data_IF_821200080251
#
_entry.id   IF_821200080251
#
_cell.length_a   1.000
_cell.length_b   1.000
_cell.length_c   1.000
_cell.angle_alpha   90.00
_cell.angle_beta   90.00
_cell.angle_gamma   90.00
#
_symmetry.space_group_name_H-M   'P 1'
#
loop_
_entity.id
_entity.type
_entity.pdbx_description
1 polymer ?
#
# COMPACT_ATOMS: atom_id res chain seq x y z
N UNK A 1 3.52 -19.93 -5.64
CA UNK A 1 4.16 -20.76 -4.61
C UNK A 1 3.37 -20.11 -3.43
N UNK A 2 2.62 -21.00 -2.73
CA UNK A 2 1.88 -20.62 -1.47
C UNK A 2 2.40 -20.29 -0.38
N UNK A 3 3.92 -20.28 0.06
CA UNK A 3 4.19 -20.56 1.40
C UNK A 3 4.34 -18.94 1.55
N UNK A 4 3.82 -18.67 2.87
CA UNK A 4 4.78 -17.25 3.87
C UNK A 4 5.88 -17.90 3.73
N UNK A 5 6.92 -16.59 4.10
CA UNK A 5 8.34 -17.15 4.12
C UNK A 5 8.32 -16.30 5.77
N UNK A 6 7.77 -16.62 5.93
CA UNK A 6 7.99 -16.78 7.69
C UNK A 6 7.16 -15.13 8.45
N UNK A 7 6.87 -14.83 9.69
CA UNK A 7 6.41 -13.94 9.95
C UNK A 7 6.42 -12.59 9.49
N UNK A 8 5.46 -11.60 9.02
CA UNK A 8 6.15 -10.52 8.63
C UNK A 8 5.25 -9.30 9.18
N UNK A 9 5.84 -8.00 9.01
CA UNK A 9 5.48 -6.64 9.11
C UNK A 9 5.33 -5.66 8.22
N UNK A 10 3.74 -5.28 8.03
CA UNK A 10 3.39 -5.06 6.77
C UNK A 10 4.07 -3.28 7.39
N UNK A 11 4.94 -2.85 5.87
CA UNK A 11 5.13 -1.08 6.51
C UNK A 11 4.60 -0.32 5.05
N UNK A 12 3.54 0.18 5.33
CA UNK A 12 3.15 1.28 4.64
C UNK A 12 3.34 2.52 4.47
N UNK A 13 4.43 2.76 3.55
CA UNK A 13 4.61 4.05 2.99
C UNK A 13 3.15 5.26 2.64
N UNK A 14 3.29 6.31 3.87
CA UNK A 14 1.90 7.06 3.27
C UNK A 14 2.28 8.50 2.40
N UNK A 15 1.60 8.24 1.54
CA UNK A 15 1.73 9.26 0.54
C UNK A 15 0.43 10.48 0.26
N UNK A 16 0.36 11.52 -0.34
CA UNK A 16 -0.16 12.39 -0.15
C UNK A 16 -1.46 11.89 -1.01
N UNK A 17 -2.53 12.37 -0.28
CA UNK A 17 -3.75 12.19 -1.62
C UNK A 17 -4.74 13.43 -1.82
N UNK A 18 -5.64 13.66 -2.79
CA UNK A 18 -6.59 14.57 -3.66
C UNK A 18 -7.55 14.81 -2.56
N UNK A 19 -7.27 16.27 -1.68
CA UNK A 19 -7.74 17.04 -1.31
C UNK A 19 -9.25 17.67 -1.98
N UNK A 20 -9.70 17.37 -3.28
CA UNK A 20 -10.61 17.98 -4.03
C UNK A 20 -10.27 19.10 -4.66
N UNK A 21 -8.79 19.22 -4.19
CA UNK A 21 -8.33 20.51 -5.46
C UNK A 21 -7.64 19.99 -7.22
N UNK A 22 -8.01 21.01 -7.88
CA UNK A 22 -7.60 20.51 -9.40
C UNK A 22 -6.26 20.05 -9.31
N UNK A 23 -5.26 20.88 -8.83
CA UNK A 23 -3.89 20.66 -8.70
C UNK A 23 -3.79 19.06 -8.09
N UNK A 24 -4.79 18.74 -6.74
CA UNK A 24 -3.94 17.85 -6.30
C UNK A 24 -4.40 16.44 -7.53
N UNK A 25 -5.67 16.53 -7.64
CA UNK A 25 -6.38 15.84 -8.83
C UNK A 25 -5.40 15.65 -10.06
N UNK A 26 -4.70 16.63 -10.52
CA UNK A 26 -3.60 16.45 -11.56
C UNK A 26 -2.40 15.43 -11.07
N UNK A 27 -2.03 15.66 -9.98
CA UNK A 27 -1.11 15.51 -9.31
C UNK A 27 -1.21 13.51 -9.38
N UNK A 28 -2.36 13.27 -8.60
CA UNK A 28 -2.99 12.13 -8.51
C UNK A 28 -3.15 11.12 -9.80
N UNK A 29 -3.41 11.76 -11.32
CA UNK A 29 -3.63 11.16 -12.42
C UNK A 29 -2.09 10.91 -12.98
N UNK A 30 -1.43 11.74 -12.55
CA UNK A 30 0.08 11.61 -12.88
C UNK A 30 1.13 10.54 -12.41
N UNK A 31 1.04 10.68 -10.68
CA UNK A 31 1.01 9.33 -9.77
C UNK A 31 0.63 8.01 -10.54
N UNK A 32 -0.75 8.01 -10.65
CA UNK A 32 -1.12 6.71 -11.32
C UNK A 32 -0.87 6.14 -12.90
N UNK A 33 -0.61 6.89 -13.34
CA UNK A 33 -0.33 6.72 -14.82
C UNK A 33 1.55 6.41 -14.80
N UNK A 34 2.32 7.18 -14.19
CA UNK A 34 3.16 6.60 -13.28
C UNK A 34 3.70 5.40 -12.39
N UNK A 35 2.95 4.69 -11.93
CA UNK A 35 2.41 3.56 -11.10
C UNK A 35 2.51 2.54 -11.87
N UNK A 36 1.23 2.73 -12.92
CA UNK A 36 1.05 1.74 -13.84
C UNK A 36 2.21 1.61 -14.89
N UNK A 37 3.12 2.53 -15.37
CA UNK A 37 4.61 2.36 -16.44
C UNK A 37 5.44 1.69 -15.34
N UNK A 38 5.46 1.81 -13.81
CA UNK A 38 6.57 1.19 -13.46
C UNK A 38 5.39 0.16 -13.16
N UNK A 39 5.20 -0.59 -12.44
CA UNK A 39 4.35 -1.60 -11.55
C UNK A 39 3.83 -2.51 -12.76
N UNK A 40 2.75 -2.32 -13.56
CA UNK A 40 1.91 -3.06 -14.45
C UNK A 40 2.33 -2.33 -16.08
N UNK A 41 3.46 -2.77 -16.88
CA UNK A 41 3.54 -2.08 -17.80
C UNK A 41 3.00 -3.05 -18.97
N UNK A 42 2.87 -4.28 -19.01
CA UNK A 42 1.94 -5.17 -19.61
C UNK A 42 0.46 -4.23 -19.72
N UNK A 43 -0.21 -4.65 -18.30
CA UNK A 43 -1.33 -4.07 -18.59
C UNK A 43 -1.38 -2.34 -18.81
N UNK A 44 -0.57 -1.91 -18.87
CA UNK A 44 -0.30 -0.18 -19.36
C UNK A 44 -0.29 -0.19 -20.75
N UNK A 45 0.62 -0.83 -21.49
CA UNK A 45 0.82 -0.92 -22.92
C UNK A 45 -0.95 -1.59 -23.47
N UNK A 46 -1.57 -2.77 -22.60
CA UNK A 46 -2.84 -2.53 -23.40
C UNK A 46 -3.77 -1.62 -22.95
N UNK A 47 -3.77 -0.73 -22.29
CA UNK A 47 -4.37 0.29 -21.98
C UNK A 47 -4.30 1.56 -23.09
N UNK A 48 -3.09 1.86 -23.32
CA UNK A 48 -2.77 2.62 -24.27
C UNK A 48 -2.95 2.14 -25.43
N UNK A 49 -2.94 0.92 -26.05
CA UNK A 49 -3.25 0.18 -27.23
C UNK A 49 -5.01 0.53 -27.18
N UNK A 50 -5.94 0.38 -26.50
CA UNK A 50 -7.19 0.87 -26.20
C UNK A 50 -7.67 2.31 -26.08
N UNK A 51 -6.67 2.99 -26.23
CA UNK A 51 -7.26 4.47 -26.61
C UNK A 51 -7.13 4.93 -25.55
N UNK A 52 -6.99 4.72 -23.84
CA UNK A 52 -6.78 5.34 -22.93
C UNK A 52 -6.33 7.03 -22.76
N UNK A 53 -7.13 8.15 -21.72
CA UNK A 53 -7.19 8.79 -21.76
C UNK A 53 -5.42 8.93 -20.59
N UNK A 54 -4.31 9.45 -21.29
CA UNK A 54 -3.06 10.06 -20.63
C UNK A 54 -2.60 10.96 -19.63
N UNK A 55 -2.27 11.09 -19.12
CA UNK A 55 -1.75 12.27 -18.59
C UNK A 55 0.07 12.99 -18.86
N UNK A 56 0.72 11.75 -19.04
CA UNK A 56 2.38 11.73 -19.04
C UNK A 56 2.35 11.85 -21.02
N UNK A 57 3.11 13.11 -21.32
CA UNK A 57 3.62 13.20 -22.67
C UNK A 57 3.79 12.02 -23.56
N UNK A 58 4.07 11.57 -24.80
CA UNK A 58 4.42 10.55 -25.43
C UNK A 58 5.79 10.75 -25.25
N UNK A 59 6.53 11.74 -25.51
CA UNK A 59 8.26 11.18 -25.03
C UNK A 59 8.69 11.22 -23.84
N UNK A 60 7.92 12.06 -22.97
CA UNK A 60 8.02 11.39 -21.53
C UNK A 60 8.36 9.83 -21.07
N UNK A 61 6.74 9.72 -21.44
CA UNK A 61 7.05 7.85 -21.92
C UNK A 61 7.58 7.07 -22.14
N UNK A 62 8.15 7.40 -23.37
CA UNK A 62 9.35 6.43 -24.17
C UNK A 62 10.10 6.67 -23.15
N UNK A 63 10.87 7.89 -22.74
CA UNK A 63 11.68 7.87 -21.73
C UNK A 63 11.92 6.94 -20.40
N UNK A 64 10.63 7.44 -19.79
CA UNK A 64 10.44 6.32 -18.33
C UNK A 64 10.82 4.49 -18.57
N UNK A 65 9.85 4.56 -20.13
CA UNK A 65 9.75 3.04 -20.67
C UNK A 65 11.38 2.61 -20.86
N UNK A 66 12.09 3.11 -21.44
CA UNK A 66 13.66 2.96 -21.58
C UNK A 66 14.93 3.04 -20.17
N UNK A 67 13.97 2.85 -19.01
CA UNK A 67 14.38 3.02 -17.82
C UNK A 67 14.15 1.84 -17.34
N UNK A 68 15.61 1.45 -16.81
CA UNK A 68 15.25 -0.37 -15.38
C UNK A 68 14.27 -0.26 -14.87
N UNK A 69 13.69 -1.08 -14.11
CA UNK A 69 12.71 -0.95 -13.15
C UNK A 69 13.19 -0.01 -12.57
N UNK A 70 14.49 -0.20 -11.27
CA UNK A 70 15.02 0.28 -10.24
C UNK A 70 14.73 2.03 -10.51
N UNK A 71 15.13 2.41 -12.06
CA UNK A 71 15.37 4.05 -12.02
C UNK A 71 13.46 4.32 -12.35
N UNK A 72 12.91 3.71 -12.51
CA UNK A 72 11.33 3.85 -12.78
C UNK A 72 10.73 3.84 -11.27
N UNK A 73 11.39 2.69 -10.44
CA UNK A 73 10.55 2.85 -9.45
C UNK A 73 11.44 4.29 -8.29
N UNK A 74 12.57 4.61 -8.38
CA UNK A 74 13.19 5.71 -8.08
C UNK A 74 12.37 7.09 -8.41
N UNK A 75 12.29 7.10 -9.67
CA UNK A 75 11.62 8.16 -10.19
C UNK A 75 10.05 8.43 -9.54
N UNK A 76 9.39 7.08 -9.62
CA UNK A 76 7.76 6.82 -8.59
C UNK A 76 8.21 7.75 -7.10
N UNK A 77 9.18 7.11 -6.25
CA UNK A 77 9.35 6.93 -4.90
C UNK A 77 9.64 8.65 -4.60
N UNK A 78 10.19 9.33 -6.00
CA UNK A 78 10.97 11.04 -5.60
C UNK A 78 9.31 11.86 -6.41
N UNK A 79 8.68 11.40 -7.18
CA UNK A 79 7.63 12.25 -7.18
C UNK A 79 6.64 11.85 -6.08
N UNK A 80 6.82 10.93 -5.40
CA UNK A 80 5.80 11.18 -3.95
C UNK A 80 6.18 11.49 -3.05
N UNK A 81 7.26 12.00 -2.76
CA UNK A 81 8.18 12.72 -1.66
C UNK A 81 8.20 14.33 -2.22
N UNK A 82 8.40 14.53 -3.19
CA UNK A 82 8.27 15.67 -4.09
C UNK A 82 6.74 16.51 -3.43
N UNK A 83 5.67 15.74 -3.82
CA UNK A 83 4.35 16.15 -3.52
C UNK A 83 3.54 15.77 -2.31
N UNK A 84 4.59 15.35 -1.16
CA UNK A 84 4.27 14.78 -0.17
C UNK A 84 3.24 16.05 0.92
N UNK A 85 3.50 17.43 0.65
CA UNK A 85 3.25 18.34 1.51
C UNK A 85 2.30 19.10 0.84
N UNK A 86 1.68 18.91 -0.33
CA UNK A 86 0.72 19.06 -1.29
C UNK A 86 -0.80 18.76 -0.89
N UNK A 87 -0.92 17.73 0.23
CA UNK A 87 -1.83 18.11 0.58
C UNK A 87 -1.87 17.72 2.10
N UNK A 88 -3.06 17.82 2.80
CA UNK A 88 -2.66 17.46 4.39
C UNK A 88 -3.46 15.93 4.79
N UNK A 89 -3.90 15.22 3.56
CA UNK A 89 -4.66 13.83 3.63
C UNK A 89 -3.23 13.46 3.03
N UNK A 90 -3.39 11.89 3.57
CA UNK A 90 -2.24 10.23 3.73
C UNK A 90 -2.84 9.85 3.66
N UNK A 91 -2.71 8.65 2.55
CA UNK A 91 -2.69 7.64 2.23
C UNK A 91 -2.04 6.29 1.94
N UNK A 92 -1.90 5.13 2.16
CA UNK A 92 -0.65 4.52 1.46
C UNK A 92 -0.94 3.98 -0.18
N UNK A 93 0.18 4.16 -1.06
CA UNK A 93 -0.18 4.76 -2.05
C UNK A 93 -1.29 3.76 -3.13
N UNK A 94 -0.99 2.43 -2.79
CA UNK A 94 -1.97 1.19 -3.03
C UNK A 94 -3.38 1.07 -2.95
N UNK A 95 -3.76 1.99 -2.15
CA UNK A 95 -5.03 2.12 -1.75
C UNK A 95 -5.72 3.42 -2.87
N UNK A 96 -5.19 3.66 -4.05
CA UNK A 96 -5.70 4.54 -5.13
C UNK A 96 -7.48 4.89 -5.38
N UNK A 97 -8.02 2.81 -5.03
CA UNK A 97 -9.29 2.66 -5.61
C UNK A 97 -10.13 3.64 -4.14
N UNK A 98 -9.27 3.28 -2.99
CA UNK A 98 -10.37 3.64 -1.50
C UNK A 98 -11.61 4.58 -1.92
N UNK A 99 -12.22 4.53 -0.97
CA UNK A 99 -13.57 5.43 -0.83
C UNK A 99 -12.86 6.80 0.13
N UNK A 100 -13.58 7.99 0.13
CA UNK A 100 -12.60 9.05 1.03
C UNK A 100 -12.87 8.52 2.30
N UNK A 101 -13.65 7.55 2.82
CA UNK A 101 -13.51 7.34 4.48
C UNK A 101 -12.66 6.67 5.29
N UNK A 102 -11.50 6.16 4.09
CA UNK A 102 -10.33 5.77 4.89
C UNK A 102 -9.22 6.77 4.76
N UNK A 103 -8.85 7.81 4.46
CA UNK A 103 -7.98 8.86 4.75
C UNK A 103 -7.55 9.02 5.98
N UNK A 104 -6.34 9.28 6.31
CA UNK A 104 -5.60 9.73 7.25
C UNK A 104 -5.42 11.05 6.99
N UNK A 105 -5.11 11.83 8.23
CA UNK A 105 -4.57 13.35 7.85
C UNK A 105 -3.52 13.56 8.84
N UNK A 106 -2.60 14.25 7.95
CA UNK A 106 -1.11 14.51 8.97
C UNK A 106 -1.03 14.79 10.05
N UNK A 107 -1.87 15.61 10.86
CA UNK A 107 -2.35 16.20 11.92
C UNK A 107 -2.65 15.49 13.27
N UNK A 108 -3.10 14.42 12.56
CA UNK A 108 -3.79 13.34 13.51
C UNK A 108 -2.51 12.55 13.92
N UNK A 109 -1.71 12.37 12.77
CA UNK A 109 -0.23 11.34 12.85
C UNK A 109 1.20 12.07 13.01
N UNK A 110 1.36 13.56 13.59
CA UNK A 110 2.40 14.29 13.35
C UNK A 110 2.60 13.92 15.07
N UNK A 111 1.85 13.97 16.28
CA UNK A 111 2.30 13.91 17.40
C UNK A 111 2.34 12.72 17.85
N UNK A 112 3.25 11.26 17.71
CA UNK A 112 3.25 10.19 18.27
C UNK A 112 2.76 10.42 20.39
N UNK A 113 2.36 9.14 20.07
CA UNK A 113 1.49 9.05 21.68
C UNK A 113 1.94 7.41 21.92
N UNK A 114 2.43 6.92 23.24
CA UNK A 114 2.26 5.66 23.94
C UNK A 114 1.08 4.85 23.92
N UNK A 115 0.57 3.92 23.61
CA UNK A 115 -0.90 3.33 23.68
C UNK A 115 -0.16 2.03 25.10
N UNK A 116 -1.00 1.64 25.33
CA UNK A 116 -0.51 0.34 26.08
C UNK A 116 -1.01 -1.03 24.97
N UNK A 117 -0.10 -1.78 24.94
CA UNK A 117 -0.46 -2.92 23.96
C UNK A 117 -0.18 -3.97 24.50
N UNK A 118 -1.08 -5.12 25.15
CA UNK A 118 -0.83 -6.30 25.95
C UNK A 118 0.69 -5.91 26.85
N UNK A 119 1.53 -6.76 27.09
CA UNK A 119 2.40 -6.66 27.89
C UNK A 119 3.31 -5.34 27.48
N UNK A 120 3.08 -4.33 26.56
CA UNK A 120 4.25 -3.23 25.97
C UNK A 120 3.44 -2.04 25.65
N UNK A 121 3.91 -0.99 24.88
CA UNK A 121 3.68 -0.11 24.58
C UNK A 121 4.02 0.21 22.72
N UNK A 122 2.95 0.46 21.98
CA UNK A 122 3.19 1.09 20.89
C UNK A 122 2.81 2.56 20.89
N UNK A 123 3.56 2.99 19.70
CA UNK A 123 3.33 4.05 19.06
C UNK A 123 1.73 4.43 18.30
N UNK A 124 1.29 5.32 18.47
CA UNK A 124 0.23 5.97 17.61
C UNK A 124 0.27 7.29 17.14
N UNK A 125 -0.29 7.72 16.32
CA UNK A 125 -0.56 9.42 16.17
C UNK A 125 -1.78 9.83 17.35
N UNK A 126 -1.61 11.30 17.80
CA UNK A 126 -2.57 11.22 19.00
C UNK A 126 -3.65 11.57 18.48
N UNK A 127 -4.08 11.33 17.37
CA UNK A 127 -5.69 11.67 16.52
C UNK A 127 -5.94 10.00 16.45
N UNK A 128 -5.27 8.66 17.32
CA UNK A 128 -5.47 8.12 16.61
C UNK A 128 -6.92 6.95 17.01
N UNK A 129 -7.64 7.81 18.01
CA UNK A 129 -9.37 7.57 18.18
C UNK A 129 -9.88 8.21 16.93
N UNK A 130 -10.09 9.42 16.49
CA UNK A 130 -10.61 9.80 15.09
C UNK A 130 -10.14 9.04 14.07
N UNK A 131 -8.78 8.65 13.41
CA UNK A 131 -8.84 7.65 12.96
C UNK A 131 -9.27 6.26 12.45
N UNK A 132 -9.50 6.03 13.77
CA UNK A 132 -10.35 4.45 14.53
C UNK A 132 -11.97 4.87 13.71
N UNK A 133 -12.26 5.83 14.41
CA UNK A 133 -13.60 5.97 14.18
C UNK A 133 -14.02 6.10 12.93
N UNK A 134 -13.21 6.74 11.71
CA UNK A 134 -13.36 7.42 10.59
C UNK A 134 -12.82 5.77 10.07
N UNK A 135 -12.70 5.25 10.28
CA UNK A 135 -12.14 3.66 9.78
C UNK A 135 -13.21 2.49 10.04
N UNK A 136 -13.59 2.19 11.29
CA UNK A 136 -14.30 1.39 11.87
C UNK A 136 -15.85 1.99 12.24
N UNK A 137 -15.97 3.11 12.20
CA UNK A 137 -17.12 3.96 12.60
C UNK A 137 -17.38 3.84 14.10
N UNK A 138 -18.89 4.47 14.60
CA UNK A 138 -18.70 5.53 15.95
C UNK A 138 -18.34 4.02 17.29
N UNK A 139 -18.51 2.81 16.48
CA UNK A 139 -18.70 1.42 17.22
C UNK A 139 -17.13 0.91 17.13
N UNK A 140 -16.50 1.47 16.68
CA UNK A 140 -14.49 0.91 16.18
C UNK A 140 -14.44 0.32 17.98
N UNK A 141 -14.68 0.57 19.12
CA UNK A 141 -14.20 0.17 19.89
C UNK A 141 -14.99 -1.45 20.58
N UNK A 142 -15.95 -1.81 19.71
CA UNK A 142 -16.48 -3.04 20.08
C UNK A 142 -16.16 -3.98 18.81
N UNK A 143 -15.56 -4.72 19.79
CA UNK A 143 -14.98 -6.31 19.10
C UNK A 143 -16.06 -6.78 18.10
N UNK A 144 -15.80 -6.79 17.30
CA UNK A 144 -16.10 -7.52 15.84
C UNK A 144 -15.49 -8.79 15.42
N UNK A 145 -15.85 -9.80 15.83
CA UNK A 145 -15.26 -10.92 14.61
C UNK A 145 -14.96 -10.66 13.18
N UNK A 146 -13.95 -10.13 12.74
CA UNK A 146 -14.15 -10.32 11.29
C UNK A 146 -13.44 -11.51 10.82
N UNK A 147 -13.59 -11.46 8.95
CA UNK A 147 -12.65 -12.19 8.21
C UNK A 147 -10.89 -11.78 8.12
N UNK A 148 -10.03 -13.02 7.69
CA UNK A 148 -9.02 -12.70 7.74
C UNK A 148 -8.58 -12.81 6.11
N UNK A 149 -8.09 -12.17 5.85
CA UNK A 149 -7.41 -12.01 3.98
C UNK A 149 -6.10 -13.25 3.89
N UNK A 150 -5.80 -13.48 5.51
CA UNK A 150 -4.85 -14.55 5.36
C UNK A 150 -5.25 -15.88 5.45
N UNK A 151 -6.29 -16.32 5.32
CA UNK A 151 -7.17 -17.34 5.41
C UNK A 151 -5.90 -18.54 4.77
N UNK A 152 -6.24 -19.38 5.73
CA UNK A 152 -5.23 -20.96 5.32
C UNK A 152 -3.48 -20.70 5.78
N UNK A 153 -3.25 -19.12 6.30
CA UNK A 153 -1.94 -19.41 6.33
C UNK A 153 -1.15 -20.09 7.71
N UNK A 154 -0.48 -20.82 7.32
CA UNK A 154 0.11 -21.24 8.54
C UNK A 154 1.13 -20.75 9.64
N UNK A 155 1.19 -20.00 10.51
CA UNK A 155 2.09 -19.42 11.67
C UNK A 155 2.11 -20.83 12.81
N UNK A 156 3.82 -20.73 12.63
CA UNK A 156 4.75 -21.51 13.62
C UNK A 156 5.91 -20.44 14.60
N UNK A 157 5.56 -20.41 15.80
CA UNK A 157 7.29 -19.64 16.31
C UNK A 157 7.75 -20.89 16.61
N UNK A 158 7.93 -22.12 16.46
CA UNK A 158 8.55 -23.29 16.87
C UNK A 158 9.49 -23.63 15.27
N UNK A 159 8.76 -23.52 14.31
CA UNK A 159 9.18 -24.21 13.15
C UNK A 159 9.54 -23.22 11.73
N UNK A 160 10.49 -23.34 11.42
CA UNK A 160 11.33 -22.13 10.83
C UNK A 160 10.10 -22.75 9.30
N UNK A 161 10.10 -21.40 8.53
CA UNK A 161 9.34 -21.81 6.91
C UNK A 161 10.08 -22.65 6.23
N UNK A 162 11.39 -22.69 6.20
CA UNK A 162 12.05 -23.83 4.91
C UNK A 162 11.93 -25.05 6.06
N UNK A 163 11.94 -25.31 7.05
CA UNK A 163 12.09 -26.61 7.63
C UNK A 163 10.59 -26.95 7.08
N UNK A 164 9.26 -26.23 7.72
CA UNK A 164 7.96 -26.69 7.15
C UNK A 164 7.89 -26.68 5.33
N UNK A 165 8.76 -25.99 5.00
CA UNK A 165 8.44 -26.31 3.66
C UNK A 165 9.13 -27.16 3.14
N UNK A 166 10.36 -27.90 3.01
CA UNK A 166 10.87 -28.95 3.05
C UNK A 166 9.97 -30.15 3.74
N UNK A 167 9.43 -30.29 4.83
CA UNK A 167 8.46 -31.46 4.97
C UNK A 167 7.32 -31.22 4.61
N UNK A 168 6.57 -30.55 3.81
CA UNK A 168 5.53 -30.08 2.74
C UNK A 168 5.91 -30.59 1.41
N UNK A 169 6.92 -30.69 1.11
CA UNK A 169 7.18 -31.20 -0.63
C UNK A 169 7.58 -32.29 -0.21
N UNK A 170 8.44 -32.84 0.46
CA UNK A 170 8.42 -34.04 0.91
C UNK A 170 6.95 -34.98 1.02
N UNK A 171 6.02 -34.60 1.95
CA UNK A 171 4.70 -35.01 1.50
C UNK A 171 3.64 -35.14 0.36
N UNK A 172 4.02 -34.03 -0.44
CA UNK A 172 3.25 -33.75 -1.48
C UNK A 172 4.60 -34.40 -2.54
N UNK A 173 5.35 -34.44 -2.82
CA UNK A 173 5.94 -35.34 -3.96
C UNK A 173 5.59 -36.51 -4.66
N UNK A 174 4.94 -36.88 -4.88
CA UNK A 174 3.89 -38.03 -5.34
C UNK A 174 3.06 -37.33 -5.70
N UNK A 175 1.85 -36.38 -5.69
CA UNK A 175 0.65 -36.09 -6.15
C UNK A 175 0.79 -34.84 -7.33
N UNK A 176 2.03 -35.22 -8.07
CA UNK A 176 1.77 -34.70 -9.73
C UNK A 176 2.16 -35.63 -10.77
#
# INVERSE_FOLDING_TARGET
DYFHQGIFIDIHPLDAVPDGSARMEAIRAYQMELYALTMEEAKYRQLVAAGAKLVIGAEERARILAMSLRQRLRLYENFQIAHFDDSQRVHYYSQEFYPTRMMLYKADLARPVRLPFEETTVLAGAGYEKTLQDFFGSDWRKFIRGASDHEGTIFSPDVSYEAFQAAWKKRHAGAQ
#
